data_IF_951923348093
#
_entry.id   IF_951923348093
#
_cell.length_a   1.000
_cell.length_b   1.000
_cell.length_c   1.000
_cell.angle_alpha   90.00
_cell.angle_beta   90.00
_cell.angle_gamma   90.00
#
_symmetry.space_group_name_H-M   'P 1'
#
loop_
_entity.id
_entity.type
_entity.pdbx_description
1 polymer ?
#
# COMPACT_ATOMS: atom_id res chain seq x y z
N UNK A 1 -25.63 19.18 -12.69
CA UNK A 1 -25.10 18.89 -13.88
C UNK A 1 -24.60 17.70 -14.94
N UNK A 2 -23.97 16.57 -14.02
CA UNK A 2 -23.95 15.54 -13.85
C UNK A 2 -24.57 15.12 -15.05
N UNK A 3 -25.60 15.27 -14.97
CA UNK A 3 -27.08 14.77 -16.20
C UNK A 3 -27.16 14.92 -17.48
N UNK A 4 -25.65 16.33 -17.92
CA UNK A 4 -25.75 16.70 -19.10
C UNK A 4 -24.30 16.14 -20.10
N UNK A 5 -23.53 15.08 -19.37
CA UNK A 5 -22.60 14.21 -19.92
C UNK A 5 -22.70 13.05 -20.77
N UNK A 6 -23.46 13.56 -21.62
CA UNK A 6 -23.50 12.44 -23.17
C UNK A 6 -22.12 12.95 -24.04
N UNK A 7 -21.24 12.40 -25.02
CA UNK A 7 -20.79 12.05 -26.05
C UNK A 7 -21.45 13.19 -27.43
N UNK A 8 -20.66 14.60 -27.27
CA UNK A 8 -20.77 15.81 -27.90
C UNK A 8 -21.52 16.77 -27.03
N UNK A 9 -21.60 16.08 -25.74
CA UNK A 9 -21.86 17.95 -24.68
C UNK A 9 -20.84 18.65 -24.09
N UNK A 10 -19.58 18.24 -24.51
CA UNK A 10 -18.35 19.21 -24.03
C UNK A 10 -18.60 20.68 -24.45
N UNK A 11 -19.21 21.01 -25.59
CA UNK A 11 -19.19 22.74 -25.93
C UNK A 11 -20.55 23.19 -25.18
N UNK A 12 -21.31 22.71 -25.58
CA UNK A 12 -22.87 22.74 -24.50
C UNK A 12 -22.17 23.40 -22.54
N UNK A 13 -21.56 22.31 -22.37
CA UNK A 13 -21.23 22.14 -20.78
C UNK A 13 -20.46 23.58 -20.61
N UNK A 14 -19.81 23.75 -21.62
CA UNK A 14 -18.54 24.91 -21.17
C UNK A 14 -19.58 26.41 -21.60
N UNK A 15 -19.76 26.46 -22.46
CA UNK A 15 -21.21 27.32 -22.95
C UNK A 15 -22.18 28.01 -21.67
N UNK A 16 -22.75 27.23 -21.07
CA UNK A 16 -23.64 26.88 -19.65
C UNK A 16 -22.80 27.46 -18.78
N UNK A 17 -21.81 26.88 -18.53
CA UNK A 17 -20.87 27.05 -16.95
C UNK A 17 -20.30 28.91 -17.40
N UNK A 18 -19.65 28.83 -18.32
CA UNK A 18 -19.65 30.48 -18.82
C UNK A 18 -20.08 31.34 -18.34
N UNK A 19 -21.68 31.37 -19.00
CA UNK A 19 -22.87 32.18 -18.90
C UNK A 19 -22.89 31.87 -17.29
N UNK A 20 -22.91 30.65 -16.29
CA UNK A 20 -22.94 30.26 -14.85
C UNK A 20 -22.27 31.92 -14.10
N UNK A 21 -21.17 32.20 -14.93
CA UNK A 21 -20.01 32.36 -14.34
C UNK A 21 -20.23 34.14 -14.17
N UNK A 22 -20.13 33.96 -15.60
CA UNK A 22 -20.83 35.82 -15.85
C UNK A 22 -22.15 36.64 -15.16
N UNK A 23 -23.08 35.46 -15.14
CA UNK A 23 -24.16 35.38 -14.48
C UNK A 23 -23.99 35.88 -13.05
N UNK A 24 -23.11 35.27 -12.60
CA UNK A 24 -22.65 35.54 -10.77
C UNK A 24 -21.59 35.88 -10.48
N UNK A 25 -21.27 36.74 -11.30
CA UNK A 25 -19.90 37.69 -11.25
C UNK A 25 -20.05 38.68 -9.85
N UNK A 26 -20.85 39.29 -9.99
CA UNK A 26 -21.80 40.17 -8.97
C UNK A 26 -21.53 39.58 -7.48
N UNK A 27 -22.09 38.25 -7.55
CA UNK A 27 -22.32 37.60 -6.10
C UNK A 27 -20.78 36.74 -5.70
N UNK A 28 -19.81 36.66 -6.74
CA UNK A 28 -18.22 36.10 -6.72
C UNK A 28 -17.92 34.93 -6.80
N UNK A 29 -19.24 34.30 -7.71
CA UNK A 29 -19.08 33.02 -8.10
C UNK A 29 -17.64 32.66 -8.59
N UNK A 30 -17.34 31.85 -9.05
CA UNK A 30 -16.09 31.51 -9.15
C UNK A 30 -16.02 29.31 -9.29
N UNK A 31 -15.17 28.96 -10.30
CA UNK A 31 -14.78 27.83 -10.38
C UNK A 31 -14.46 26.98 -9.39
N UNK A 32 -14.67 25.72 -8.72
CA UNK A 32 -14.31 25.53 -7.52
C UNK A 32 -12.77 25.27 -7.85
N UNK A 33 -12.00 24.79 -7.13
CA UNK A 33 -10.87 24.62 -6.83
C UNK A 33 -11.01 22.77 -6.87
N UNK A 34 -9.76 22.52 -7.36
CA UNK A 34 -9.92 20.55 -7.28
C UNK A 34 -9.71 20.12 -5.52
N UNK A 35 -10.29 19.10 -5.51
CA UNK A 35 -11.39 18.76 -4.23
C UNK A 35 -11.99 19.88 -3.49
N UNK A 36 -12.16 20.83 -3.81
CA UNK A 36 -13.15 21.80 -2.90
C UNK A 36 -14.29 21.68 -2.48
N UNK A 37 -15.46 20.40 -2.98
CA UNK A 37 -16.50 20.08 -3.08
C UNK A 37 -16.61 18.84 -2.09
N UNK A 38 -15.38 18.15 -1.98
CA UNK A 38 -15.16 16.75 -1.12
C UNK A 38 -15.34 17.79 0.03
N UNK A 39 -13.83 18.92 0.09
CA UNK A 39 -13.32 19.07 1.46
C UNK A 39 -14.73 19.89 2.33
N UNK A 40 -15.37 20.69 1.58
CA UNK A 40 -16.35 21.04 1.85
C UNK A 40 -17.97 20.36 2.28
N UNK A 41 -18.21 18.95 1.50
CA UNK A 41 -18.96 18.03 2.23
C UNK A 41 -17.97 17.54 3.90
N UNK A 42 -16.32 17.56 3.61
CA UNK A 42 -15.92 16.79 5.10
C UNK A 42 -16.41 18.04 6.06
N UNK A 43 -16.40 19.31 6.21
CA UNK A 43 -16.57 20.26 6.91
C UNK A 43 -17.73 20.08 7.33
N UNK A 44 -19.28 20.16 6.40
CA UNK A 44 -20.70 19.93 6.90
C UNK A 44 -20.77 18.39 7.53
N UNK A 45 -19.71 17.66 7.61
CA UNK A 45 -20.13 16.34 8.13
C UNK A 45 -21.68 15.59 7.29
N UNK A 46 -21.33 15.65 5.60
CA UNK A 46 -21.86 14.83 4.92
C UNK A 46 -20.63 13.64 4.39
N UNK A 47 -19.55 13.63 4.61
CA UNK A 47 -18.50 12.64 4.35
C UNK A 47 -17.47 12.90 5.77
N UNK A 48 -16.74 11.73 6.27
CA UNK A 48 -15.62 11.80 7.27
C UNK A 48 -14.24 11.72 6.45
N UNK A 49 -13.23 11.72 7.44
CA UNK A 49 -11.95 11.73 6.34
C UNK A 49 -11.21 11.12 5.48
N UNK A 50 -11.72 9.26 5.60
CA UNK A 50 -11.59 8.73 5.42
C UNK A 50 -12.46 8.73 4.11
N UNK A 51 -13.55 8.75 4.16
CA UNK A 51 -14.38 8.50 2.93
C UNK A 51 -14.07 10.03 2.19
N UNK A 52 -13.69 11.01 2.59
CA UNK A 52 -13.38 12.46 1.61
C UNK A 52 -12.03 12.00 0.75
N UNK A 53 -10.86 11.23 1.54
CA UNK A 53 -9.67 10.68 0.91
C UNK A 53 -9.82 9.65 -0.21
N UNK A 54 -10.86 8.18 0.54
CA UNK A 54 -11.71 7.60 -0.45
C UNK A 54 -11.93 8.18 -1.68
N UNK A 55 -12.13 9.27 -1.96
CA UNK A 55 -12.65 9.99 -3.52
C UNK A 55 -11.28 10.21 -4.19
N UNK A 56 -10.38 10.81 -3.59
CA UNK A 56 -9.30 10.75 -4.58
C UNK A 56 -8.62 9.24 -5.14
N UNK A 57 -8.74 8.14 -4.41
CA UNK A 57 -7.95 7.41 -4.38
C UNK A 57 -8.74 6.27 -5.08
N UNK A 58 -10.34 6.71 -5.42
CA UNK A 58 -11.05 6.09 -6.66
C UNK A 58 -10.81 6.87 -7.47
N UNK A 59 -10.61 7.99 -7.75
CA UNK A 59 -9.46 8.52 -9.22
C UNK A 59 -8.48 8.01 -9.28
N UNK A 60 -7.42 8.48 -8.22
CA UNK A 60 -6.01 7.56 -8.60
C UNK A 60 -5.56 5.95 -9.28
N UNK A 61 -7.01 5.34 -8.44
CA UNK A 61 -6.62 3.68 -8.51
C UNK A 61 -6.64 3.07 -10.08
N UNK A 62 -4.87 2.70 -9.76
CA UNK A 62 -4.75 2.28 -11.35
C UNK A 62 -5.19 0.69 -11.77
N UNK A 63 -6.08 -0.31 -10.81
CA UNK A 63 -6.78 -1.56 -10.83
C UNK A 63 -8.21 -1.37 -10.18
N UNK A 64 -8.74 -2.68 -11.06
CA UNK A 64 -10.28 -2.94 -10.53
C UNK A 64 -10.13 -3.37 -8.74
N UNK A 65 -8.76 -3.87 -8.20
CA UNK A 65 -8.97 -4.19 -6.97
C UNK A 65 -9.34 -2.97 -6.40
N UNK A 66 -8.22 -1.75 -6.41
CA UNK A 66 -8.31 -0.53 -5.97
C UNK A 66 -9.51 0.37 -5.88
N UNK A 67 -10.00 0.23 -7.25
CA UNK A 67 -11.32 0.71 -7.73
C UNK A 67 -12.67 -0.02 -6.55
N UNK A 68 -12.60 -1.15 -6.37
CA UNK A 68 -13.52 -1.72 -5.61
C UNK A 68 -13.52 -1.58 -3.75
N UNK A 69 -11.77 -1.51 -3.66
CA UNK A 69 -11.64 -1.13 -2.13
C UNK A 69 -11.70 -0.13 -2.16
N UNK A 70 -11.41 1.20 -2.40
CA UNK A 70 -11.63 2.84 -2.92
C UNK A 70 -13.62 2.88 -2.60
N UNK A 71 -14.24 2.33 -3.13
CA UNK A 71 -15.43 2.41 -2.92
C UNK A 71 -15.98 2.18 -1.70
N UNK A 72 -15.64 1.18 -1.27
CA UNK A 72 -15.68 0.31 -0.17
C UNK A 72 -15.79 1.73 0.95
N UNK A 73 -14.40 1.70 0.91
CA UNK A 73 -14.08 2.90 1.92
C UNK A 73 -14.57 4.28 1.46
N UNK A 74 -15.15 4.39 0.32
CA UNK A 74 -16.10 6.21 0.51
C UNK A 74 -17.60 5.33 0.77
N UNK A 75 -18.02 3.91 0.70
CA UNK A 75 -19.41 4.02 1.62
C UNK A 75 -19.57 4.05 3.09
N UNK A 76 -18.23 4.26 3.71
CA UNK A 76 -18.00 4.08 5.18
C UNK A 76 -17.87 2.85 5.81
N UNK A 77 -17.20 2.21 5.27
CA UNK A 77 -17.21 0.51 6.00
C UNK A 77 -16.03 1.03 6.71
N UNK A 78 -14.66 1.59 6.31
CA UNK A 78 -13.61 1.77 7.10
C UNK A 78 -14.34 2.14 8.81
N UNK A 79 -14.83 3.12 8.61
CA UNK A 79 -15.19 4.14 9.34
C UNK A 79 -15.96 3.66 10.13
N UNK A 80 -17.18 2.70 9.90
CA UNK A 80 -17.86 2.07 10.94
C UNK A 80 -17.21 0.94 11.71
N UNK A 81 -16.25 0.09 11.37
CA UNK A 81 -15.66 -0.65 11.71
C UNK A 81 -14.68 0.04 12.80
N UNK A 82 -14.30 0.86 12.77
CA UNK A 82 -12.96 1.86 13.36
C UNK A 82 -14.48 1.97 14.58
N UNK A 83 -14.99 3.28 14.42
CA UNK A 83 -16.30 3.02 15.23
C UNK A 83 -16.39 2.40 16.07
N UNK A 84 -16.57 0.86 15.49
CA UNK A 84 -17.42 -0.18 16.78
C UNK A 84 -16.22 -0.63 17.75
N UNK A 85 -14.94 -0.84 17.05
CA UNK A 85 -14.10 -1.06 18.05
C UNK A 85 -13.47 0.02 18.86
N UNK A 86 -13.64 1.07 18.55
CA UNK A 86 -13.55 2.08 19.97
C UNK A 86 -14.73 2.50 20.95
N UNK A 87 -15.93 1.87 20.18
CA UNK A 87 -17.22 1.81 21.27
C UNK A 87 -16.58 0.42 22.09
N UNK A 88 -16.32 -0.43 21.60
CA UNK A 88 -15.99 -1.80 22.44
C UNK A 88 -14.76 -1.34 23.88
N UNK A 89 -13.46 -0.65 23.27
CA UNK A 89 -12.66 0.09 24.15
C UNK A 89 -13.20 0.93 24.90
N UNK A 90 -14.23 1.62 24.50
CA UNK A 90 -14.62 2.95 25.84
C UNK A 90 -15.20 2.03 26.50
N UNK A 91 -16.12 0.91 26.16
CA UNK A 91 -17.08 0.23 27.00
C UNK A 91 -16.06 -0.37 27.97
N UNK A 92 -15.34 -1.13 27.50
CA UNK A 92 -14.84 -1.96 28.54
C UNK A 92 -13.66 -1.28 29.61
N UNK A 93 -13.15 -0.21 29.12
CA UNK A 93 -12.45 1.02 30.12
C UNK A 93 -13.64 1.78 31.15
N UNK A 94 -14.62 2.14 30.56
CA UNK A 94 -15.83 2.18 31.26
C UNK A 94 -15.83 1.28 32.59
N UNK A 95 -15.76 0.01 32.20
CA UNK A 95 -16.42 -1.02 32.80
C UNK A 95 -14.57 -1.22 33.99
N UNK A 96 -13.85 -1.06 33.58
CA UNK A 96 -12.38 -1.05 34.30
C UNK A 96 -12.39 0.25 35.58
N UNK A 97 -12.46 1.57 34.96
CA UNK A 97 -12.65 2.46 35.99
C UNK A 97 -13.82 2.72 36.92
N UNK A 98 -15.45 1.92 36.15
CA UNK A 98 -16.16 1.78 37.69
C UNK A 98 -16.15 0.43 39.07
N UNK A 99 -14.94 0.04 38.33
CA UNK A 99 -14.24 -1.10 39.07
C UNK A 99 -13.78 -0.51 40.15
N UNK A 100 -12.73 0.52 39.62
CA UNK A 100 -11.77 0.93 40.72
C UNK A 100 -12.54 2.27 41.43
N UNK A 101 -13.53 2.47 41.11
CA UNK A 101 -14.05 3.65 42.39
C UNK A 101 -15.05 3.18 43.15
N UNK A 102 -15.65 1.62 42.86
CA UNK A 102 -16.34 0.53 43.87
C UNK A 102 -15.91 -0.75 44.39
N UNK A 103 -14.09 -0.40 45.32
CA UNK A 103 -13.02 -1.40 45.21
C UNK A 103 -14.24 -2.56 46.07
N UNK A 104 -15.05 -2.20 47.01
CA UNK A 104 -15.52 -3.20 47.68
C UNK A 104 -16.43 -4.39 46.71
N UNK A 105 -16.67 -4.02 45.53
CA UNK A 105 -17.31 -5.18 44.66
C UNK A 105 -16.61 -5.77 43.70
N UNK A 106 -15.01 -5.49 43.61
CA UNK A 106 -13.95 -5.50 42.50
C UNK A 106 -14.21 -6.38 42.24
N UNK A 107 -14.21 -8.27 42.88
CA UNK A 107 -13.30 -9.53 42.39
C UNK A 107 -14.73 -9.80 41.95
N UNK A 108 -15.99 -9.57 42.37
CA UNK A 108 -17.41 -10.67 41.07
C UNK A 108 -17.55 -9.42 40.36
N UNK A 109 -17.25 -7.91 39.73
CA UNK A 109 -17.85 -7.27 38.72
C UNK A 109 -17.06 -7.62 37.77
N UNK A 110 -15.78 -7.84 37.28
CA UNK A 110 -14.64 -7.90 36.49
C UNK A 110 -14.74 -9.53 35.81
N UNK A 111 -15.02 -10.29 36.67
CA UNK A 111 -15.29 -11.73 36.47
C UNK A 111 -17.01 -12.02 35.63
N UNK A 112 -17.61 -11.16 36.20
CA UNK A 112 -19.64 -11.34 35.64
C UNK A 112 -19.72 -10.74 34.68
N UNK A 113 -18.71 -9.35 34.48
CA UNK A 113 -18.74 -7.88 33.35
C UNK A 113 -18.06 -9.05 32.15
N UNK A 114 -17.15 -10.51 32.26
CA UNK A 114 -16.14 -11.05 31.31
C UNK A 114 -15.51 -10.22 30.26
N UNK A 115 -14.53 -8.86 31.31
CA UNK A 115 -13.66 -7.99 30.87
C UNK A 115 -12.27 -8.95 30.11
N UNK A 116 -11.89 -9.75 30.62
CA UNK A 116 -11.05 -10.69 29.73
C UNK A 116 -11.55 -10.92 28.34
N UNK A 117 -12.91 -11.45 28.62
CA UNK A 117 -13.04 -11.98 27.29
C UNK A 117 -13.09 -10.60 26.01
N UNK A 118 -13.73 -9.88 26.56
CA UNK A 118 -14.16 -8.35 25.99
C UNK A 118 -12.93 -7.94 25.65
N UNK A 119 -11.68 -7.55 26.48
CA UNK A 119 -10.56 -7.57 26.07
C UNK A 119 -9.70 -8.35 24.74
N UNK A 120 -10.44 -10.00 24.95
CA UNK A 120 -9.51 -10.41 23.69
C UNK A 120 -10.71 -9.97 22.45
N UNK A 121 -11.46 -10.06 22.68
CA UNK A 121 -12.20 -9.94 21.37
C UNK A 121 -11.72 -8.12 20.83
N UNK A 122 -11.81 -7.31 21.62
CA UNK A 122 -10.63 -6.00 21.13
C UNK A 122 -9.57 -6.82 20.19
N UNK A 123 -8.92 -7.57 20.81
CA UNK A 123 -7.01 -7.78 20.27
C UNK A 123 -7.86 -8.35 19.06
N UNK A 124 -8.56 -9.20 18.72
CA UNK A 124 -8.91 -10.47 17.81
C UNK A 124 -9.72 -9.54 16.76
N UNK A 125 -10.21 -8.20 16.66
CA UNK A 125 -11.16 -7.70 15.97
C UNK A 125 -9.86 -6.04 15.49
N UNK A 126 -9.01 -5.94 16.38
CA UNK A 126 -8.19 -4.71 16.02
C UNK A 126 -7.10 -5.61 14.90
N UNK A 127 -6.51 -7.02 14.95
CA UNK A 127 -5.67 -7.94 14.41
C UNK A 127 -6.31 -8.24 12.70
N UNK A 128 -7.70 -8.29 13.14
CA UNK A 128 -8.04 -8.24 11.42
C UNK A 128 -8.35 -6.94 11.03
N UNK A 129 -8.69 -5.97 11.93
CA UNK A 129 -8.80 -4.68 10.93
C UNK A 129 -7.54 -4.15 10.76
N UNK A 130 -6.41 -4.42 11.27
CA UNK A 130 -4.91 -4.40 10.73
C UNK A 130 -4.82 -5.33 9.71
N UNK A 131 -4.59 -5.98 9.70
CA UNK A 131 -4.62 -7.08 8.76
C UNK A 131 -5.20 -6.52 7.35
N UNK A 132 -6.26 -6.09 7.35
CA UNK A 132 -7.13 -5.61 6.28
C UNK A 132 -7.01 -3.92 5.21
N UNK A 133 -6.78 -3.46 6.91
CA UNK A 133 -5.69 -2.03 6.22
C UNK A 133 -4.28 -2.32 5.80
N UNK A 134 -3.64 -3.14 6.10
CA UNK A 134 -2.44 -3.54 5.33
C UNK A 134 -2.30 -4.03 3.87
N UNK A 135 -3.51 -5.02 3.80
CA UNK A 135 -3.74 -5.36 2.24
C UNK A 135 -4.51 -3.86 1.34
N UNK A 136 -5.00 -2.78 2.26
CA UNK A 136 -5.39 -2.09 1.35
C UNK A 136 -4.68 -0.73 1.01
N UNK A 137 -3.55 -0.94 2.16
CA UNK A 137 -2.44 0.42 1.97
C UNK A 137 -1.81 -0.16 0.33
N UNK A 138 -1.77 -2.00 0.26
CA UNK A 138 -1.15 -2.75 -0.57
C UNK A 138 -1.52 -2.08 -1.91
N UNK A 139 -3.15 -2.34 -2.21
CA UNK A 139 -3.50 -2.08 -3.06
C UNK A 139 -3.66 -0.26 -3.54
N UNK A 140 -3.27 0.46 -2.73
CA UNK A 140 -3.38 1.94 -2.68
C UNK A 140 -1.87 1.63 -3.89
N UNK A 141 -1.00 1.46 -2.69
CA UNK A 141 0.41 2.60 -2.77
C UNK A 141 1.13 1.56 -4.29
N UNK A 142 1.08 0.13 -3.83
CA UNK A 142 1.70 -0.50 -4.94
C UNK A 142 2.99 -1.27 -4.27
N UNK A 143 3.62 -2.07 -4.88
CA UNK A 143 4.81 -2.75 -4.48
C UNK A 143 5.75 -2.03 -5.04
N UNK A 144 6.60 -1.56 -4.47
CA UNK A 144 7.95 -0.27 -5.39
C UNK A 144 9.00 -2.08 -6.20
N UNK A 145 9.39 -2.06 -7.13
CA UNK A 145 10.10 -3.17 -7.52
C UNK A 145 11.46 -2.61 -8.42
N UNK A 146 12.68 -2.71 -7.87
CA UNK A 146 13.51 -2.12 -8.82
C UNK A 146 13.78 -3.26 -9.57
N UNK A 147 14.12 -3.08 -11.23
CA UNK A 147 14.68 -3.65 -11.43
C UNK A 147 16.50 -3.62 -12.06
N UNK A 148 17.10 -4.23 -11.68
CA UNK A 148 18.50 -4.13 -11.74
C UNK A 148 18.94 -5.19 -12.57
N UNK A 149 20.30 -5.09 -13.31
CA UNK A 149 21.11 -6.20 -14.16
C UNK A 149 21.56 -5.24 -15.18
N UNK A 150 22.66 -6.15 -15.98
CA UNK A 150 23.51 -5.98 -17.27
C UNK A 150 22.27 -5.34 -18.38
N UNK A 151 22.70 -5.15 -19.34
CA UNK A 151 22.24 -4.71 -20.60
C UNK A 151 21.88 -6.43 -21.53
N UNK A 152 20.57 -6.75 -22.30
CA UNK A 152 20.77 -7.69 -22.53
C UNK A 152 20.40 -9.22 -21.76
N UNK A 153 20.34 -9.04 -20.82
CA UNK A 153 20.03 -10.07 -19.50
C UNK A 153 18.38 -10.60 -19.45
N UNK A 154 17.56 -9.39 -19.57
CA UNK A 154 16.38 -9.98 -20.40
C UNK A 154 15.34 -8.99 -19.47
N UNK A 155 15.67 -7.83 -19.22
CA UNK A 155 14.97 -6.96 -18.08
C UNK A 155 13.52 -6.61 -18.99
N UNK A 156 13.43 -6.47 -20.20
CA UNK A 156 12.24 -5.83 -20.93
C UNK A 156 11.30 -7.06 -20.91
N UNK A 157 11.83 -8.15 -20.94
CA UNK A 157 11.23 -9.59 -21.70
C UNK A 157 10.54 -9.61 -20.23
N UNK A 158 11.45 -9.69 -18.88
CA UNK A 158 10.76 -10.11 -18.01
C UNK A 158 9.38 -9.25 -17.68
N UNK A 159 9.34 -7.69 -17.61
CA UNK A 159 8.25 -6.90 -17.90
C UNK A 159 7.18 -7.36 -18.52
N UNK A 160 7.31 -7.52 -19.27
CA UNK A 160 6.37 -8.00 -20.55
C UNK A 160 5.85 -9.64 -20.04
N UNK A 161 6.39 -10.59 -19.44
CA UNK A 161 6.25 -11.42 -18.81
C UNK A 161 5.59 -11.63 -17.39
N UNK A 162 5.82 -10.63 -16.62
CA UNK A 162 5.56 -10.41 -15.57
C UNK A 162 3.60 -9.22 -16.10
N UNK A 163 3.81 -8.74 -16.53
CA UNK A 163 2.22 -8.00 -17.36
C UNK A 163 1.78 -8.90 -17.75
N UNK A 164 2.11 -9.78 -18.16
CA UNK A 164 1.09 -10.96 -18.79
C UNK A 164 -0.27 -10.18 -19.42
N UNK A 165 -1.16 -11.27 -19.72
CA UNK A 165 -2.40 -10.62 -20.42
C UNK A 165 -3.27 -9.74 -19.32
N UNK A 166 -3.07 -9.13 -18.06
CA UNK A 166 -3.09 -8.37 -17.29
C UNK A 166 -2.55 -6.88 -17.43
N UNK A 167 -2.55 -6.19 -18.25
CA UNK A 167 -1.81 -4.83 -18.13
C UNK A 167 -3.04 -3.90 -16.97
N UNK A 168 -2.21 -3.50 -16.29
CA UNK A 168 -3.02 -2.29 -15.55
C UNK A 168 -3.17 -1.25 -16.70
N UNK A 169 -4.71 -0.79 -16.17
CA UNK A 169 -5.18 0.31 -16.95
C UNK A 169 -4.05 1.94 -16.88
N UNK A 170 -2.85 1.91 -17.30
CA UNK A 170 -2.54 3.26 -17.29
C UNK A 170 -3.41 4.32 -18.16
N UNK A 171 -3.81 5.00 -17.05
CA UNK A 171 -4.50 5.98 -17.26
C UNK A 171 -3.25 7.63 -17.28
N UNK A 172 -3.08 7.95 -18.60
CA UNK A 172 -1.81 9.16 -18.71
C UNK A 172 -2.83 10.46 -17.91
N UNK A 173 -2.46 10.24 -16.47
CA UNK A 173 -2.99 11.35 -16.12
C UNK A 173 -2.17 12.77 -16.37
N UNK A 174 -2.42 13.28 -17.22
CA UNK A 174 -1.42 14.26 -17.85
C UNK A 174 -1.42 15.53 -16.40
N UNK A 175 -0.22 15.46 -16.26
CA UNK A 175 0.03 16.52 -15.16
C UNK A 175 1.14 15.57 -14.09
N UNK A 176 1.13 14.34 -13.52
CA UNK A 176 1.42 13.86 -12.39
C UNK A 176 2.44 13.05 -12.79
N UNK A 177 3.36 12.77 -14.11
CA UNK A 177 4.05 11.90 -14.72
C UNK A 177 5.18 13.10 -15.43
N UNK A 178 5.96 13.57 -14.82
CA UNK A 178 7.10 14.74 -15.89
C UNK A 178 8.44 14.17 -15.31
N UNK A 179 8.52 13.46 -14.50
CA UNK A 179 9.48 13.15 -13.83
C UNK A 179 9.76 11.47 -13.08
N UNK A 180 9.37 10.80 -13.54
CA UNK A 180 9.00 9.37 -13.11
C UNK A 180 8.91 8.23 -14.21
N UNK A 181 10.30 7.80 -14.49
CA UNK A 181 10.69 6.72 -15.49
C UNK A 181 9.95 5.46 -14.33
N UNK A 182 8.75 5.26 -14.50
CA UNK A 182 8.01 4.14 -13.71
C UNK A 182 6.96 2.89 -14.43
N UNK A 183 7.28 2.59 -15.21
CA UNK A 183 6.03 1.63 -15.50
C UNK A 183 5.15 0.50 -14.39
N UNK A 184 3.56 1.03 -14.79
CA UNK A 184 3.18 0.37 -13.10
C UNK A 184 2.32 -1.20 -14.19
N UNK A 185 2.74 -1.74 -13.43
CA UNK A 185 2.02 -3.91 -14.12
C UNK A 185 1.09 -4.01 -13.20
N UNK A 186 0.52 -4.53 -12.91
CA UNK A 186 -0.65 -5.59 -12.15
C UNK A 186 -0.11 -7.20 -11.53
N UNK A 187 0.13 -7.49 -10.30
CA UNK A 187 -0.18 -8.94 -10.30
C UNK A 187 -1.63 -9.01 -9.36
N UNK A 188 -2.26 -9.64 -9.60
CA UNK A 188 -3.62 -10.51 -8.68
C UNK A 188 -4.30 -8.57 -8.71
N UNK A 189 -4.30 -8.26 -9.04
CA UNK A 189 -5.27 -6.49 -8.42
C UNK A 189 -4.25 -5.62 -7.83
N UNK A 190 -2.71 -5.94 -7.13
CA UNK A 190 -1.98 -5.08 -6.75
C UNK A 190 -0.79 -4.46 -7.85
N UNK A 191 -1.03 -3.15 -7.61
CA UNK A 191 0.24 -2.31 -8.32
C UNK A 191 1.33 -2.40 -8.14
N UNK A 192 2.34 -2.88 -9.38
CA UNK A 192 3.88 -3.24 -9.13
C UNK A 192 4.16 -1.97 -9.60
N UNK A 193 4.90 -1.01 -9.18
CA UNK A 193 5.81 -0.04 -9.72
C UNK A 193 7.06 0.12 -10.53
N UNK A 194 6.93 -0.15 -10.99
CA UNK A 194 8.27 -0.93 -11.91
C UNK A 194 9.72 0.10 -12.07
N UNK A 195 10.65 0.25 -11.33
CA UNK A 195 11.66 1.59 -11.54
C UNK A 195 13.20 0.91 -12.10
N UNK A 196 12.79 0.71 -13.55
CA UNK A 196 13.95 0.88 -14.20
C UNK A 196 15.61 1.20 -14.14
N UNK A 197 16.07 0.14 -13.65
CA UNK A 197 17.79 1.20 -13.31
C UNK A 197 18.40 1.01 -14.80
N UNK A 198 18.02 0.66 -16.00
CA UNK A 198 18.44 0.91 -17.53
C UNK A 198 19.33 1.95 -17.57
N UNK A 199 19.27 3.36 -17.03
CA UNK A 199 20.06 4.32 -17.13
C UNK A 199 21.10 4.66 -15.66
N UNK A 200 21.01 3.38 -14.98
CA UNK A 200 22.43 3.79 -14.24
C UNK A 200 23.45 3.24 -15.01
N UNK A 201 23.97 4.34 -15.66
CA UNK A 201 25.54 3.64 -15.79
C UNK A 201 26.69 4.17 -14.75
N UNK A 202 27.31 4.05 -14.34
CA UNK A 202 28.20 4.35 -13.73
C UNK A 202 28.43 5.94 -14.04
N UNK A 203 28.39 6.73 -12.43
CA UNK A 203 28.64 8.35 -12.38
C UNK A 203 29.72 8.75 -12.88
N UNK A 204 30.96 7.89 -12.87
CA UNK A 204 32.01 7.79 -13.39
C UNK A 204 32.42 8.21 -15.13
N UNK A 205 31.57 7.57 -15.71
CA UNK A 205 31.51 7.38 -17.07
C UNK A 205 30.51 9.03 -17.84
N UNK A 206 29.59 9.94 -16.92
CA UNK A 206 29.06 10.13 -17.72
C UNK A 206 29.62 12.27 -17.50
N UNK A 207 30.13 12.65 -17.79
CA UNK A 207 30.47 14.40 -18.44
C UNK A 207 29.33 15.17 -18.32
N UNK A 208 27.83 14.77 -18.43
CA UNK A 208 26.95 15.65 -18.52
C UNK A 208 26.32 15.78 -17.24
N UNK A 209 26.06 16.83 -16.86
CA UNK A 209 25.25 17.20 -15.12
C UNK A 209 24.06 16.63 -15.29
N UNK A 210 23.24 16.74 -16.71
CA UNK A 210 21.84 16.40 -16.62
C UNK A 210 21.76 14.84 -16.06
N UNK A 211 22.54 14.39 -16.88
CA UNK A 211 22.66 12.65 -16.47
C UNK A 211 23.37 12.23 -15.54
N UNK A 212 23.70 13.45 -14.57
CA UNK A 212 23.96 12.52 -13.00
C UNK A 212 23.44 13.34 -12.28
N UNK A 213 22.55 13.97 -12.37
CA UNK A 213 21.34 14.36 -11.82
C UNK A 213 20.19 12.99 -11.99
N UNK A 214 19.99 12.88 -12.75
CA UNK A 214 19.00 11.67 -13.06
C UNK A 214 19.82 10.41 -12.59
N UNK A 215 21.22 9.96 -12.65
CA UNK A 215 21.42 9.04 -11.89
C UNK A 215 21.35 9.05 -10.12
N UNK A 216 21.64 10.34 -9.83
CA UNK A 216 21.12 10.24 -7.86
C UNK A 216 19.64 10.12 -7.77
N UNK A 217 18.95 10.60 -8.89
CA UNK A 217 17.15 10.83 -8.44
C UNK A 217 16.68 9.00 -8.61
N UNK A 218 17.50 7.99 -9.46
CA UNK A 218 17.46 6.23 -9.35
C UNK A 218 17.64 6.14 -8.42
N UNK A 219 18.64 6.27 -7.77
CA UNK A 219 18.97 6.18 -6.24
C UNK A 219 18.36 6.36 -4.80
N UNK A 220 18.07 7.68 -5.05
CA UNK A 220 16.89 8.04 -4.25
C UNK A 220 15.78 6.68 -4.28
N UNK A 221 15.51 6.96 -5.62
CA UNK A 221 14.26 5.86 -5.72
C UNK A 221 14.24 4.40 -4.96
N UNK A 222 15.52 3.98 -5.39
CA UNK A 222 16.34 2.73 -5.07
C UNK A 222 16.06 2.50 -3.42
N UNK A 223 16.23 3.37 -3.02
CA UNK A 223 16.15 3.49 -1.57
C UNK A 223 14.91 3.45 -0.67
N UNK A 224 13.94 3.55 -2.13
CA UNK A 224 12.38 3.27 -1.33
C UNK A 224 11.90 1.83 -2.00
N UNK A 225 12.54 0.91 -2.47
CA UNK A 225 12.23 0.04 -2.94
C UNK A 225 11.95 -1.03 -1.61
N UNK A 226 10.95 -1.61 -2.11
CA UNK A 226 10.16 -2.84 -1.50
C UNK A 226 10.52 -4.08 -1.33
N UNK A 227 11.91 -4.58 -3.11
CA UNK A 227 12.35 -5.20 -3.63
C UNK A 227 13.34 -4.72 -4.85
N UNK A 228 14.08 -5.60 -5.13
CA UNK A 228 15.05 -5.58 -5.89
C UNK A 228 15.63 -6.87 -6.79
N UNK A 229 14.67 -6.56 -7.63
CA UNK A 229 14.83 -8.05 -8.82
C UNK A 229 16.70 -7.85 -9.42
N UNK A 230 17.23 -8.89 -9.28
CA UNK A 230 18.80 -8.49 -10.27
C UNK A 230 18.62 -9.25 -10.91
N UNK A 231 18.61 -9.33 -12.13
CA UNK A 231 18.47 -10.16 -13.22
C UNK A 231 20.10 -10.19 -13.77
N UNK A 232 19.96 -11.78 -14.17
CA UNK A 232 21.24 -12.56 -14.65
C UNK A 232 21.18 -13.69 -15.51
N UNK A 233 22.12 -13.59 -16.31
CA UNK A 233 21.97 -15.13 -17.54
C UNK A 233 22.77 -16.31 -16.92
N UNK A 234 21.79 -17.18 -16.91
CA UNK A 234 21.61 -18.39 -16.11
C UNK A 234 23.17 -19.11 -16.68
N UNK A 235 23.21 -18.93 -18.11
CA UNK A 235 24.20 -19.68 -19.52
C UNK A 235 25.22 -18.76 -18.62
N UNK A 236 25.76 -17.48 -18.36
CA UNK A 236 26.41 -16.71 -17.63
C UNK A 236 27.54 -17.03 -16.48
N UNK A 237 26.49 -16.70 -15.16
CA UNK A 237 27.06 -16.91 -14.31
C UNK A 237 27.18 -15.47 -13.26
N UNK A 238 27.37 -14.78 -12.43
CA UNK A 238 27.25 -13.51 -11.63
C UNK A 238 28.91 -13.12 -12.20
N UNK A 239 29.08 -11.89 -12.41
CA UNK A 239 30.19 -11.61 -13.09
C UNK A 239 30.74 -10.51 -11.42
N UNK A 240 31.89 -10.21 -11.59
CA UNK A 240 32.27 -9.08 -10.45
C UNK A 240 31.62 -7.41 -10.88
N UNK A 241 30.84 -7.08 -11.73
CA UNK A 241 30.15 -5.80 -12.21
C UNK A 241 29.20 -5.91 -11.55
N UNK A 242 28.37 -7.29 -11.39
CA UNK A 242 26.93 -7.97 -10.89
C UNK A 242 27.40 -7.64 -9.53
N UNK A 243 28.52 -8.14 -8.88
CA UNK A 243 28.47 -8.13 -7.45
C UNK A 243 28.87 -6.73 -6.93
N UNK A 244 29.50 -5.50 -7.82
CA UNK A 244 29.76 -4.43 -7.43
C UNK A 244 28.73 -3.64 -7.76
N UNK A 245 27.43 -4.28 -8.73
CA UNK A 245 25.88 -3.61 -8.23
C UNK A 245 25.26 -3.60 -6.92
N UNK A 246 25.55 -5.23 -6.68
CA UNK A 246 24.79 -5.36 -5.66
C UNK A 246 25.08 -4.64 -4.08
N UNK A 247 26.50 -5.13 -4.47
CA UNK A 247 27.60 -3.75 -2.92
C UNK A 247 26.98 -2.33 -2.60
N UNK A 248 25.95 -1.63 -3.63
CA UNK A 248 25.20 -0.70 -3.68
C UNK A 248 24.05 -0.35 -3.36
N UNK A 249 23.50 -1.58 -3.65
CA UNK A 249 22.26 -1.89 -3.11
C UNK A 249 21.81 -1.30 -1.18
N UNK A 250 20.94 -0.48 -0.96
CA UNK A 250 20.68 0.06 0.06
C UNK A 250 20.32 -1.47 0.93
N UNK A 251 20.84 -0.92 2.67
CA UNK A 251 20.74 -2.53 3.40
C UNK A 251 19.39 -2.66 3.37
N UNK A 252 19.33 -3.75 4.09
CA UNK A 252 17.52 -4.50 4.34
C UNK A 252 16.64 -3.94 3.06
N UNK A 253 16.68 -3.90 2.30
CA UNK A 253 15.69 -4.72 1.08
C UNK A 253 15.94 -5.54 0.70
N UNK A 254 14.92 -6.21 0.33
CA UNK A 254 15.23 -8.10 -0.22
C UNK A 254 15.25 -7.62 -1.64
N UNK A 255 16.68 -8.58 -1.62
CA UNK A 255 17.06 -8.85 -3.00
C UNK A 255 16.66 -10.62 -3.68
N UNK A 256 15.59 -10.48 -4.68
CA UNK A 256 15.77 -11.43 -5.43
C UNK A 256 16.82 -11.38 -6.61
N UNK A 257 17.71 -12.63 -6.45
CA UNK A 257 18.40 -12.82 -7.54
C UNK A 257 17.66 -13.68 -8.39
N UNK A 258 17.80 -13.48 -9.66
CA UNK A 258 16.63 -13.68 -11.09
C UNK A 258 17.80 -14.55 -12.03
N UNK A 259 17.81 -15.76 -12.48
CA UNK A 259 18.34 -16.52 -13.25
C UNK A 259 17.70 -16.53 -13.82
N UNK A 260 17.68 -15.78 -15.21
CA UNK A 260 16.72 -15.75 -16.87
C UNK A 260 17.08 -16.36 -17.70
N UNK A 261 16.57 -16.91 -18.51
CA UNK A 261 17.41 -17.60 -19.80
C UNK A 261 17.79 -19.49 -19.84
N UNK A 262 16.71 -19.55 -18.85
CA UNK A 262 16.93 -20.89 -18.05
C UNK A 262 17.03 -22.19 -19.44
N UNK A 263 15.85 -21.56 -20.29
CA UNK A 263 15.83 -21.91 -21.93
C UNK A 263 17.01 -22.48 -22.65
N UNK A 264 18.18 -21.59 -22.61
CA UNK A 264 19.49 -21.73 -23.57
C UNK A 264 20.06 -22.76 -22.56
N UNK A 265 20.06 -22.88 -21.06
CA UNK A 265 20.87 -23.58 -20.17
C UNK A 265 20.48 -24.48 -19.70
N UNK A 266 19.58 -25.06 -20.34
CA UNK A 266 18.96 -26.51 -19.63
C UNK A 266 18.50 -26.39 -18.42
N UNK A 267 18.60 -25.37 -17.30
CA UNK A 267 17.94 -25.51 -15.75
C UNK A 267 16.57 -25.89 -15.90
N UNK A 268 15.91 -26.26 -14.95
CA UNK A 268 14.82 -26.14 -14.46
C UNK A 268 14.31 -25.75 -13.37
N UNK A 269 12.64 -24.82 -13.76
CA UNK A 269 12.46 -23.62 -13.00
C UNK A 269 12.33 -23.80 -11.48
N UNK A 270 13.15 -23.05 -10.49
CA UNK A 270 12.97 -23.53 -9.36
C UNK A 270 13.12 -21.62 -8.41
N UNK A 271 13.11 -22.44 -7.42
CA UNK A 271 13.12 -21.17 -6.24
C UNK A 271 14.24 -21.99 -5.34
N UNK A 272 15.13 -21.15 -4.87
CA UNK A 272 16.38 -21.36 -3.78
C UNK A 272 16.39 -20.43 -3.13
N UNK A 273 16.18 -20.24 -1.51
CA UNK A 273 16.06 -19.13 -0.64
C UNK A 273 17.12 -19.94 0.17
N UNK A 274 18.49 -18.90 -0.23
CA UNK A 274 20.14 -18.81 0.58
C UNK A 274 20.29 -17.21 1.77
N UNK A 275 21.33 -17.73 2.36
CA UNK A 275 21.31 -17.01 3.45
C UNK A 275 21.47 -15.60 3.45
N UNK A 276 21.92 -14.97 1.60
CA UNK A 276 22.15 -13.58 1.38
C UNK A 276 21.40 -13.27 0.30
N UNK A 277 20.51 -14.08 -0.33
CA UNK A 277 18.91 -13.67 -1.09
C UNK A 277 18.49 -14.95 -1.61
N UNK A 278 17.02 -14.51 -2.07
CA UNK A 278 16.10 -15.59 -2.68
C UNK A 278 16.87 -15.79 -4.35
N UNK A 279 16.69 -17.19 -4.93
CA UNK A 279 17.16 -16.97 -6.25
C UNK A 279 16.09 -17.92 -6.78
N UNK A 280 15.64 -17.26 -7.87
CA UNK A 280 14.27 -17.69 -8.76
C UNK A 280 15.46 -18.23 -10.26
N UNK A 281 15.11 -19.36 -10.88
CA UNK A 281 15.49 -19.35 -11.99
C UNK A 281 14.13 -19.93 -13.08
N UNK A 282 14.19 -18.80 -14.31
CA UNK A 282 13.41 -18.87 -15.28
C UNK A 282 13.78 -18.65 -16.11
N UNK A 283 12.70 -18.22 -17.46
CA UNK A 283 12.77 -18.11 -18.69
C UNK A 283 11.52 -17.19 -19.03
N UNK A 284 11.93 -15.90 -19.03
CA UNK A 284 11.04 -14.66 -19.43
C UNK A 284 10.92 -14.99 -21.08
N UNK A 285 10.83 -15.68 -21.59
CA UNK A 285 10.54 -15.54 -23.27
C UNK A 285 9.84 -16.47 -23.45
N UNK A 286 9.24 -18.20 -22.46
CA UNK A 286 8.77 -19.14 -22.58
C UNK A 286 8.04 -19.28 -21.17
N UNK A 287 8.18 -18.62 -20.61
CA UNK A 287 7.11 -17.71 -19.54
C UNK A 287 7.49 -19.06 -18.24
N UNK A 288 8.55 -19.86 -18.35
CA UNK A 288 8.77 -20.85 -17.42
C UNK A 288 9.36 -19.89 -15.78
N UNK A 289 8.53 -20.51 -14.96
CA UNK A 289 9.02 -20.07 -13.90
C UNK A 289 8.84 -18.64 -13.08
N UNK A 290 7.80 -18.20 -14.08
CA UNK A 290 7.49 -16.62 -13.75
C UNK A 290 6.01 -16.67 -12.74
N UNK A 291 5.64 -18.26 -12.41
CA UNK A 291 4.76 -18.09 -11.51
C UNK A 291 5.31 -18.45 -10.16
N UNK A 292 6.27 -18.76 -10.11
CA UNK A 292 7.47 -18.75 -8.74
C UNK A 292 7.84 -17.14 -8.33
N UNK A 293 8.48 -16.35 -9.65
CA UNK A 293 8.20 -14.75 -9.30
C UNK A 293 7.67 -14.28 -9.01
N UNK A 294 6.06 -14.49 -9.53
CA UNK A 294 4.59 -13.86 -8.59
C UNK A 294 4.69 -14.21 -7.73
N UNK A 295 4.47 -15.49 -7.09
CA UNK A 295 4.11 -16.03 -5.57
C UNK A 295 5.32 -15.11 -4.92
N UNK A 296 6.67 -15.04 -5.37
CA UNK A 296 7.39 -14.86 -4.50
C UNK A 296 6.89 -13.01 -4.20
N UNK A 297 6.94 -12.07 -4.86
CA UNK A 297 6.52 -10.73 -5.05
C UNK A 297 5.57 -10.58 -3.71
N UNK A 298 4.15 -11.53 -4.27
CA UNK A 298 3.23 -11.32 -3.25
C UNK A 298 3.57 -11.48 -2.08
N UNK A 299 4.42 -12.57 -1.62
CA UNK A 299 4.75 -13.16 -0.09
C UNK A 299 5.65 -12.25 0.24
N UNK A 300 6.76 -10.94 -0.56
CA UNK A 300 6.85 -10.39 0.12
C UNK A 300 6.23 -8.96 0.49
N UNK A 301 5.15 -8.76 -0.80
CA UNK A 301 3.98 -7.72 -0.06
C UNK A 301 3.01 -8.25 1.34
N UNK A 302 3.41 -9.57 1.63
CA UNK A 302 2.73 -9.78 3.11
C UNK A 302 1.36 -9.54 1.97
N UNK A 303 0.57 -10.17 0.84
CA UNK A 303 -0.67 -10.35 0.00
C UNK A 303 -1.68 -11.71 0.43
N UNK A 304 -2.37 -11.58 0.88
CA UNK A 304 -3.24 -12.82 1.59
C UNK A 304 -4.48 -12.94 0.63
N UNK A 305 -4.86 -13.86 -0.37
CA UNK A 305 -6.22 -13.54 -0.78
C UNK A 305 -7.19 -14.08 0.14
N UNK A 306 -7.40 -12.80 0.72
CA UNK A 306 -8.86 -12.86 1.76
C UNK A 306 -9.98 -12.74 0.66
N UNK A 307 -11.00 -13.78 1.06
CA UNK A 307 -12.06 -13.28 0.07
C UNK A 307 -12.75 -12.69 0.39
N UNK A 308 -12.76 -11.72 1.23
CA UNK A 308 -13.30 -10.42 2.29
C UNK A 308 -12.55 -8.91 1.67
N UNK A 309 -13.75 -8.23 1.79
CA UNK A 309 -13.54 -7.13 1.23
C UNK A 309 -12.75 -5.90 1.78
N UNK A 310 -11.56 -5.54 0.70
CA UNK A 310 -10.63 -4.72 1.79
C UNK A 310 -10.63 -3.23 1.38
N UNK A 311 -10.99 -2.91 2.77
CA UNK A 311 -11.08 -1.16 2.46
C UNK A 311 -9.75 -0.23 2.34
N UNK A 312 -9.30 0.45 1.20
CA UNK A 312 -8.18 1.62 1.51
C UNK A 312 -7.91 2.21 3.16
N UNK A 313 -6.21 1.87 3.42
CA UNK A 313 -5.96 2.58 4.51
C UNK A 313 -4.65 3.11 4.38
N UNK A 314 -4.37 4.45 4.57
CA UNK A 314 -3.12 5.22 4.30
C UNK A 314 -2.15 5.05 5.72
N UNK A 315 -1.08 5.02 5.47
CA UNK A 315 0.05 4.87 6.45
C UNK A 315 -0.04 5.17 7.82
N UNK A 316 -0.89 6.26 8.04
CA UNK A 316 -1.30 6.94 8.96
C UNK A 316 -1.72 6.09 10.13
N UNK A 317 -3.16 5.73 8.84
CA UNK A 317 -4.07 5.10 9.44
C UNK A 317 -3.49 3.74 10.12
N UNK A 318 -2.45 2.61 9.30
CA UNK A 318 -1.70 1.80 9.68
C UNK A 318 -0.70 1.70 11.20
N UNK A 319 -0.12 3.30 11.27
CA UNK A 319 0.45 3.74 12.73
C UNK A 319 -0.16 3.93 13.89
N UNK A 320 -1.62 4.64 13.60
CA UNK A 320 -2.35 4.58 14.87
C UNK A 320 -2.64 2.70 15.45
N UNK A 321 -3.00 2.03 14.23
CA UNK A 321 -3.55 0.86 13.96
C UNK A 321 -2.55 0.06 14.72
N UNK A 322 -1.35 0.46 14.57
CA UNK A 322 -0.31 -0.32 15.08
C UNK A 322 -0.26 0.09 17.03
N UNK A 323 -0.12 1.28 16.82
CA UNK A 323 -0.17 2.01 18.45
C UNK A 323 -1.20 1.26 19.28
N UNK A 324 -2.43 1.54 18.86
CA UNK A 324 -3.28 1.04 19.63
C UNK A 324 -3.50 -0.44 19.75
N UNK A 325 -2.66 -1.75 19.16
CA UNK A 325 -2.85 -2.98 18.99
C UNK A 325 -1.47 -2.92 20.19
N UNK A 326 -0.24 -2.06 19.81
CA UNK A 326 0.87 -2.24 21.43
C UNK A 326 0.26 -1.94 22.75
N UNK A 327 -0.91 -0.84 22.98
CA UNK A 327 -1.50 -0.04 23.97
C UNK A 327 -2.78 -1.58 24.53
N UNK A 328 -3.25 -2.01 23.67
CA UNK A 328 -4.27 -3.21 23.83
C UNK A 328 -3.34 -4.24 24.59
N UNK A 329 -2.67 -4.83 23.76
CA UNK A 329 -1.45 -6.16 24.03
C UNK A 329 -0.78 -5.68 25.93
N UNK A 330 -0.57 -4.57 25.88
CA UNK A 330 0.20 -4.15 27.35
C UNK A 330 -1.24 -4.57 28.45
N UNK A 331 -1.87 -3.65 27.72
CA UNK A 331 -3.18 -3.80 28.43
C UNK A 331 -3.77 -4.94 29.07
N UNK A 332 -3.83 -6.34 28.26
CA UNK A 332 -3.80 -7.67 28.17
C UNK A 332 -2.94 -8.54 29.43
N UNK A 333 -1.42 -7.90 29.23
CA UNK A 333 -0.38 -8.31 30.30
C UNK A 333 -0.53 -8.01 31.77
N UNK A 334 -1.37 -6.51 31.59
CA UNK A 334 -1.71 -6.06 33.28
C UNK A 334 -2.97 -6.94 33.88
N UNK A 335 -4.22 -7.01 32.37
CA UNK A 335 -5.20 -7.93 33.13
C UNK A 335 -5.00 -9.43 33.40
N UNK A 336 -3.77 -10.04 32.84
CA UNK A 336 -3.45 -10.93 33.38
C UNK A 336 -2.50 -11.36 34.61
N UNK A 337 -1.96 -10.01 35.25
CA UNK A 337 -1.37 -10.10 36.68
C UNK A 337 -2.12 -9.52 37.89
N UNK A 338 -3.22 -10.31 38.39
CA UNK A 338 -4.22 -9.87 39.60
C UNK A 338 -3.80 -8.93 39.95
N UNK A 339 -5.22 -8.10 40.38
CA UNK A 339 -6.02 -7.05 41.03
C UNK A 339 -5.26 -5.61 41.43
N UNK A 340 -3.76 -5.84 41.15
CA UNK A 340 -2.90 -4.68 41.55
C UNK A 340 -2.60 -3.97 40.28
N UNK A 341 -3.25 -4.53 39.25
CA UNK A 341 -3.05 -3.88 38.02
C UNK A 341 -3.97 -2.65 37.20
N UNK A 342 -5.00 -2.47 37.89
CA UNK A 342 -6.32 -2.50 37.59
C UNK A 342 -6.19 -0.24 36.95
N UNK A 343 -5.41 -0.18 37.58
CA UNK A 343 -4.81 1.62 36.99
C UNK A 343 -3.98 1.63 36.15
N UNK A 344 -3.50 0.82 36.09
CA UNK A 344 -2.04 0.32 35.00
C UNK A 344 -3.13 0.00 33.60
N UNK A 345 -3.90 -0.73 33.59
CA UNK A 345 -5.34 -1.25 32.73
C UNK A 345 -5.63 -0.31 32.13
N UNK A 346 -6.56 0.37 33.12
CA UNK A 346 -7.12 1.79 32.60
C UNK A 346 -6.37 2.55 32.02
N UNK A 347 -5.21 3.54 31.98
CA UNK A 347 -4.54 3.97 31.21
C UNK A 347 -4.07 3.36 29.62
N UNK A 348 -3.75 2.31 29.87
CA UNK A 348 -3.58 2.01 28.71
C UNK A 348 -4.92 1.78 27.78
N UNK A 349 -6.20 1.27 28.07
CA UNK A 349 -7.45 1.53 27.70
C UNK A 349 -7.66 3.34 27.07
N UNK A 350 -7.08 4.45 27.81
CA UNK A 350 -7.16 5.29 27.67
C UNK A 350 -6.17 6.42 26.38
N UNK A 351 -5.28 5.61 26.43
CA UNK A 351 -4.17 6.19 25.33
C UNK A 351 -4.98 5.46 24.16
#
# INVERSE_FOLDING_TARGET
>A
LTWLAGPGTGPVLQMLLARCLEAGREIGLRLALPGEFTHRAFLNDKLDLAQAEAVADLIEASTEAAVKSASQSLSGVFSKVIGTLVEQVVQLRMLVEATLDFPEEEIDFLEKSDARGQLERIQQTLHAVLLQAQQGALLREGLNVVLAGKPNVGKSSLLNALAGAEVAIVTPIAGTTRDKVTETIQIEGIPLNIIDTAGIRTADDTHDEVERIGIERTWVEVGRADVILHLLDAGRGPTREDEAMVARFPDGVPIIRIWNKIDLSGHKPSIDTMLDATHIYLSAQDMSGIGLLRAELLRIAGWQQTGESVYLARERHLIALRAARDHVQTAAQFAAQNDHSLDLLAEELRL
#
